data_IF_882562813935
#
_entry.id   IF_882562813935
#
_cell.length_a   1.000
_cell.length_b   1.000
_cell.length_c   1.000
_cell.angle_alpha   90.00
_cell.angle_beta   90.00
_cell.angle_gamma   90.00
#
_symmetry.space_group_name_H-M   'P 1'
#
loop_
_entity.id
_entity.type
_entity.pdbx_description
1 polymer ?
#
# COMPACT_ATOMS: atom_id res chain seq x y z
N UNK A 1 16.86 -22.14 -20.42
CA UNK A 1 15.83 -20.79 -20.32
C UNK A 1 15.08 -20.53 -19.46
N UNK A 2 15.04 -19.62 -18.76
CA UNK A 2 13.98 -19.57 -17.61
C UNK A 2 12.98 -18.96 -17.66
N UNK A 3 11.89 -19.52 -17.43
CA UNK A 3 10.69 -19.01 -17.35
C UNK A 3 10.48 -17.72 -16.65
N UNK A 4 10.13 -16.64 -17.60
CA UNK A 4 9.96 -15.86 -16.55
C UNK A 4 8.59 -15.71 -16.29
N UNK A 5 8.68 -15.67 -14.65
CA UNK A 5 7.25 -15.43 -14.01
C UNK A 5 7.05 -14.27 -14.80
N UNK A 6 5.74 -15.05 -15.03
CA UNK A 6 5.02 -13.41 -16.20
C UNK A 6 3.57 -12.85 -15.05
N UNK A 7 3.81 -13.15 -13.43
CA UNK A 7 3.34 -12.99 -12.41
C UNK A 7 4.08 -12.77 -11.14
N UNK A 8 4.92 -11.47 -11.72
CA UNK A 8 5.72 -10.76 -10.66
C UNK A 8 4.80 -9.81 -9.61
N UNK A 9 4.36 -10.42 -8.22
CA UNK A 9 3.31 -9.54 -7.46
C UNK A 9 4.02 -8.21 -7.18
N UNK A 10 3.62 -6.81 -7.15
CA UNK A 10 3.88 -5.76 -6.45
C UNK A 10 4.72 -5.98 -5.23
N UNK A 11 4.22 -6.91 -4.30
CA UNK A 11 4.61 -7.18 -3.19
C UNK A 11 6.11 -8.15 -3.64
N UNK A 12 6.30 -8.79 -4.38
CA UNK A 12 7.43 -9.37 -4.94
C UNK A 12 8.34 -8.29 -5.14
N UNK A 13 7.77 -7.58 -6.09
CA UNK A 13 9.27 -6.09 -6.15
C UNK A 13 9.05 -5.45 -5.52
N UNK A 14 8.99 -5.20 -4.18
CA UNK A 14 8.65 -4.42 -3.29
C UNK A 14 10.13 -4.89 -2.51
N UNK A 15 9.65 -6.19 -2.07
CA UNK A 15 10.58 -7.27 -1.38
C UNK A 15 12.01 -7.19 -1.88
N UNK A 16 12.34 -7.16 -3.53
CA UNK A 16 13.06 -7.87 -3.64
C UNK A 16 14.18 -6.36 -3.96
N UNK A 17 13.77 -5.21 -3.25
CA UNK A 17 14.62 -4.22 -3.26
C UNK A 17 15.83 -4.07 -1.79
N UNK A 18 16.79 -3.62 -2.08
CA UNK A 18 17.52 -3.86 -1.22
C UNK A 18 17.46 -2.88 0.24
N UNK A 19 16.73 -1.52 -0.37
CA UNK A 19 16.46 -0.44 0.65
C UNK A 19 14.67 -0.86 1.21
N UNK A 20 14.20 -1.50 1.79
CA UNK A 20 12.84 -2.03 1.97
C UNK A 20 13.04 -2.29 3.04
N UNK A 21 12.10 -1.47 4.06
CA UNK A 21 12.35 -1.89 5.28
C UNK A 21 11.25 -2.57 5.86
N UNK A 22 11.21 -3.82 6.42
CA UNK A 22 10.07 -4.46 7.10
C UNK A 22 9.92 -4.02 8.40
N UNK A 23 8.96 -3.79 8.96
CA UNK A 23 8.81 -3.75 10.66
C UNK A 23 6.95 -4.65 10.75
N UNK A 24 6.93 -4.45 11.69
CA UNK A 24 6.09 -5.32 12.69
C UNK A 24 5.29 -4.36 13.37
N UNK A 25 3.97 -4.43 13.48
CA UNK A 25 2.92 -3.64 14.44
C UNK A 25 1.81 -4.05 14.99
N UNK A 26 1.28 -4.14 16.10
CA UNK A 26 0.34 -4.45 16.64
C UNK A 26 -0.83 -3.87 16.46
N UNK A 27 -2.19 -4.29 16.55
CA UNK A 27 -3.51 -4.56 16.51
C UNK A 27 -3.57 -3.16 17.18
N UNK A 28 -4.13 -1.65 16.15
CA UNK A 28 -4.23 -0.45 17.02
C UNK A 28 -3.62 0.43 16.49
N UNK A 29 -2.27 0.02 16.48
CA UNK A 29 -0.98 0.58 15.61
C UNK A 29 -1.14 1.70 14.65
N UNK A 30 -0.65 2.92 14.57
CA UNK A 30 -0.74 3.57 13.23
C UNK A 30 0.39 3.28 12.12
N UNK A 31 0.66 3.02 10.71
CA UNK A 31 1.32 2.61 10.02
C UNK A 31 1.97 4.05 9.60
N UNK A 32 1.11 4.93 9.65
CA UNK A 32 1.10 6.52 9.56
C UNK A 32 -0.28 7.30 9.80
N UNK A 33 -0.45 8.82 10.47
CA UNK A 33 -1.55 9.49 10.66
C UNK A 33 -1.70 10.52 9.77
N UNK A 34 -2.87 10.90 9.36
CA UNK A 34 -2.86 12.03 8.38
C UNK A 34 -2.47 12.98 8.42
N UNK A 35 -2.13 13.46 7.55
CA UNK A 35 -1.21 14.87 7.60
C UNK A 35 0.42 14.71 8.02
N UNK A 36 0.50 13.76 7.71
CA UNK A 36 1.97 12.97 8.30
C UNK A 36 2.54 12.90 6.75
N UNK A 37 4.21 13.60 6.51
CA UNK A 37 4.64 13.25 5.62
C UNK A 37 4.93 12.06 4.55
N UNK A 38 4.07 12.29 3.50
CA UNK A 38 4.03 11.05 2.54
C UNK A 38 5.60 10.51 2.05
N UNK A 39 6.19 9.81 2.65
CA UNK A 39 7.80 9.55 2.17
C UNK A 39 8.28 8.16 1.70
N UNK A 40 6.96 7.67 1.48
CA UNK A 40 7.24 6.29 0.90
C UNK A 40 5.83 5.45 0.76
N UNK A 41 6.22 4.32 0.07
CA UNK A 41 5.06 3.28 -0.39
C UNK A 41 5.28 2.60 0.76
N UNK A 42 3.85 2.12 1.09
CA UNK A 42 3.62 0.72 2.06
C UNK A 42 3.09 -0.56 1.50
N UNK A 43 3.69 -2.04 1.61
CA UNK A 43 2.85 -2.99 1.14
C UNK A 43 2.78 -4.07 2.57
N UNK A 44 1.46 -4.72 2.37
CA UNK A 44 0.82 -4.95 3.72
C UNK A 44 1.22 -6.69 3.40
N UNK A 45 2.43 -7.28 3.94
CA UNK A 45 3.04 -8.36 4.15
C UNK A 45 1.89 -9.19 4.76
N UNK A 46 1.54 -9.40 6.08
CA UNK A 46 0.71 -9.94 6.54
C UNK A 46 -0.18 -8.97 7.77
N UNK A 47 -1.57 -10.13 7.80
CA UNK A 47 -2.54 -8.97 8.59
C UNK A 47 -3.21 -8.01 7.81
N UNK A 48 -4.04 -7.13 8.19
CA UNK A 48 -4.91 -6.30 7.43
C UNK A 48 -4.85 -4.81 8.23
N UNK A 49 -4.99 -4.02 7.02
CA UNK A 49 -4.08 -2.05 7.16
C UNK A 49 -5.74 -1.89 6.96
N UNK A 50 -6.04 -0.72 7.87
CA UNK A 50 -7.46 0.17 7.13
C UNK A 50 -7.04 1.84 6.94
N UNK A 51 -7.41 2.38 5.98
CA UNK A 51 -7.31 3.50 5.85
C UNK A 51 -8.53 4.13 6.47
N UNK A 52 -8.34 5.19 6.80
CA UNK A 52 -9.52 6.03 7.33
C UNK A 52 -9.58 7.16 7.32
N UNK A 53 -10.12 7.52 6.33
CA UNK A 53 -10.61 9.07 6.00
C UNK A 53 -11.20 10.32 6.38
N UNK A 54 -11.25 11.17 6.56
CA UNK A 54 -12.31 12.24 7.29
C UNK A 54 -13.68 11.96 7.27
N UNK A 55 -13.93 11.17 6.22
CA UNK A 55 -15.17 11.04 5.51
C UNK A 55 -16.08 9.97 6.40
N UNK A 56 -15.62 9.40 7.32
CA UNK A 56 -15.80 7.74 7.44
C UNK A 56 -15.69 6.60 6.84
N UNK A 57 -15.10 7.09 5.71
CA UNK A 57 -14.44 5.98 4.36
C UNK A 57 -13.59 5.55 4.95
N UNK A 58 -13.57 4.01 4.80
CA UNK A 58 -12.71 2.99 5.56
C UNK A 58 -12.25 2.09 4.46
N UNK A 59 -11.02 1.90 3.85
CA UNK A 59 -10.56 1.03 2.97
C UNK A 59 -9.54 0.10 3.26
N UNK A 60 -9.89 -1.16 3.08
CA UNK A 60 -9.50 -2.63 3.88
C UNK A 60 -8.06 -3.05 2.67
N UNK A 61 -6.73 -2.65 3.28
CA UNK A 61 -5.98 -3.42 2.23
C UNK A 61 -5.08 -5.08 3.07
N UNK A 62 -5.51 -6.14 2.55
CA UNK A 62 -4.32 -7.14 2.21
C UNK A 62 -3.46 -7.42 2.54
N UNK A 63 -2.85 -8.55 2.88
CA UNK A 63 -1.40 -9.39 2.58
C UNK A 63 -1.27 -9.17 0.38
N UNK A 64 -0.29 -8.68 0.27
CA UNK A 64 0.14 -8.68 -1.15
C UNK A 64 -0.76 -7.49 -1.51
N UNK A 65 -0.96 -6.48 -1.02
CA UNK A 65 -1.56 -5.12 -1.47
C UNK A 65 -0.64 -3.69 -1.07
N UNK A 66 -0.33 -2.73 -1.91
CA UNK A 66 0.23 -1.80 -1.40
C UNK A 66 -1.23 -0.81 -1.35
N UNK A 67 -0.61 0.29 -0.47
CA UNK A 67 -1.45 1.41 -0.08
C UNK A 67 -0.24 2.52 -0.23
N UNK A 68 -0.67 4.18 -0.02
CA UNK A 68 -0.72 5.28 0.07
C UNK A 68 -0.19 5.66 -1.32
N UNK A 69 -0.38 4.55 -2.24
CA UNK A 69 0.32 5.14 -3.75
C UNK A 69 0.02 6.40 -3.83
N UNK A 70 -1.24 6.77 -4.09
CA UNK A 70 -2.03 8.11 -4.38
C UNK A 70 -1.36 9.43 -3.67
N UNK A 71 -0.89 9.12 -2.13
CA UNK A 71 -0.30 10.48 -1.83
C UNK A 71 0.93 10.53 -2.24
N UNK A 72 1.56 9.68 -2.43
CA UNK A 72 3.12 9.77 -3.50
C UNK A 72 3.18 10.51 -4.83
N UNK A 73 2.04 9.99 -5.63
CA UNK A 73 2.10 10.27 -6.77
C UNK A 73 1.04 11.33 -6.95
N UNK A 74 0.25 11.59 -6.43
CA UNK A 74 -0.71 12.58 -6.80
C UNK A 74 -1.06 13.78 -6.24
N UNK A 75 -0.80 13.14 -4.40
CA UNK A 75 -0.82 14.61 -3.44
C UNK A 75 0.27 14.75 -3.01
N UNK A 76 1.37 15.81 -2.90
CA UNK A 76 2.49 16.43 -2.22
C UNK A 76 2.27 16.36 -1.02
N UNK A 77 2.95 15.61 -0.69
CA UNK A 77 3.77 15.09 0.58
C UNK A 77 3.24 15.25 2.09
N UNK A 78 1.94 15.07 1.66
CA UNK A 78 0.92 14.82 3.14
C UNK A 78 0.38 13.55 2.94
N UNK A 79 0.00 12.09 3.94
CA UNK A 79 -1.18 11.79 3.68
C UNK A 79 -2.38 11.99 3.88
N UNK A 80 -3.37 11.60 3.26
CA UNK A 80 -4.58 12.06 3.83
C UNK A 80 -5.79 11.40 4.46
N UNK A 81 -5.28 9.77 4.55
CA UNK A 81 -5.68 9.05 5.51
C UNK A 81 -4.74 8.89 6.91
N UNK A 82 -5.26 8.17 7.84
CA UNK A 82 -5.04 7.76 8.72
C UNK A 82 -4.60 5.94 8.52
N UNK A 83 -2.94 5.16 8.47
CA UNK A 83 -3.53 3.93 8.41
C UNK A 83 -3.18 3.31 9.72
N UNK A 84 -4.14 2.42 9.77
CA UNK A 84 -3.98 1.86 11.27
C UNK A 84 -4.21 0.19 11.20
N UNK A 85 -3.22 -0.29 12.06
CA UNK A 85 -3.55 -1.79 12.06
C UNK A 85 -4.65 -2.19 12.36
N UNK A 86 -5.76 -3.03 11.38
CA UNK A 86 -6.73 -3.41 11.99
C UNK A 86 -6.19 -4.80 12.72
N UNK A 87 -5.25 -5.96 12.52
CA UNK A 87 -4.77 -6.59 13.10
C UNK A 87 -3.53 -6.75 13.67
N UNK A 88 -2.53 -7.28 14.10
CA UNK A 88 -1.00 -7.20 13.85
C UNK A 88 -0.48 -7.62 12.67
N UNK A 89 0.57 -6.34 12.23
CA UNK A 89 0.45 -6.84 10.66
C UNK A 89 2.56 -6.64 10.50
N UNK A 90 2.86 -7.02 9.24
CA UNK A 90 3.99 -6.98 9.01
C UNK A 90 3.76 -6.00 7.81
N UNK A 91 4.64 -5.42 7.87
CA UNK A 91 4.62 -3.93 6.63
C UNK A 91 6.26 -4.06 5.86
N UNK A 92 5.68 -4.05 4.58
CA UNK A 92 7.12 -3.49 3.84
C UNK A 92 6.89 -1.96 3.70
N UNK A 93 8.04 -1.03 3.62
CA UNK A 93 8.41 0.18 3.50
C UNK A 93 9.48 0.71 2.28
N UNK A 94 8.86 1.06 1.38
CA UNK A 94 9.98 1.52 0.26
C UNK A 94 9.79 3.03 0.33
N UNK A 95 10.92 3.97 0.59
CA UNK A 95 10.94 5.24 0.40
C UNK A 95 10.86 6.12 -1.33
N UNK A 96 10.30 6.97 -1.41
CA UNK A 96 9.31 7.07 -2.37
C UNK A 96 10.44 7.23 -3.88
N UNK A 97 11.40 8.07 -3.29
CA UNK A 97 12.72 8.14 -4.54
C UNK A 97 12.99 6.46 -4.90
N UNK A 98 12.68 5.47 -4.29
CA UNK A 98 13.19 4.09 -4.88
C UNK A 98 11.88 3.66 -5.78
N UNK A 99 10.47 3.90 -4.67
CA UNK A 99 9.45 3.44 -5.63
C UNK A 99 9.19 3.91 -6.79
N UNK A 100 10.01 5.39 -6.78
CA UNK A 100 9.59 5.88 -8.54
C UNK A 100 10.34 5.77 -9.08
N UNK A 101 11.42 5.19 -9.26
CA UNK A 101 12.39 4.47 -9.87
C UNK A 101 11.86 3.30 -10.49
N UNK A 102 11.36 2.34 -9.23
CA UNK A 102 10.94 1.09 -9.05
C UNK A 102 9.76 0.70 -10.61
N UNK A 103 8.90 2.25 -10.18
CA UNK A 103 7.60 2.20 -11.63
C UNK A 103 8.56 2.40 -12.49
N UNK A 104 9.52 3.19 -12.84
CA UNK A 104 10.43 3.72 -14.31
C UNK A 104 11.02 2.32 -14.88
N UNK A 105 11.22 1.04 -14.19
CA UNK A 105 12.12 0.46 -14.56
C UNK A 105 10.77 -0.88 -14.68
N UNK A 106 9.72 -0.70 -14.02
CA UNK A 106 8.63 -1.72 -14.13
C UNK A 106 7.30 -1.23 -14.32
N UNK A 107 6.96 -0.60 -15.83
CA UNK A 107 5.77 0.30 -15.90
C UNK A 107 4.49 -0.39 -15.74
N UNK A 108 4.57 -1.45 -15.98
CA UNK A 108 3.33 -2.28 -15.81
C UNK A 108 3.31 -2.62 -13.83
N UNK A 109 3.85 -2.20 -13.52
CA UNK A 109 3.53 -1.99 -11.73
C UNK A 109 2.25 -1.04 -11.53
N UNK A 110 2.73 0.29 -12.59
CA UNK A 110 2.00 1.20 -12.19
C UNK A 110 0.70 0.97 -12.70
N UNK A 111 0.25 0.12 -13.60
CA UNK A 111 -1.41 -0.80 -14.19
C UNK A 111 -1.57 -0.87 -12.87
N UNK A 112 -0.99 -2.27 -12.27
CA UNK A 112 -1.43 -3.09 -11.30
C UNK A 112 -1.61 -2.19 -10.13
N UNK A 113 -1.34 -0.97 -9.57
CA UNK A 113 -1.58 -0.27 -8.50
C UNK A 113 -2.94 0.32 -8.99
N UNK A 114 -3.15 0.94 -10.04
CA UNK A 114 -4.49 1.41 -10.37
C UNK A 114 -5.85 0.59 -10.09
N UNK A 115 -4.86 -0.73 -11.09
CA UNK A 115 -6.20 -1.59 -11.11
C UNK A 115 -6.84 -1.87 -9.59
N UNK A 116 -5.23 -2.25 -8.71
CA UNK A 116 -6.01 -2.30 -7.33
C UNK A 116 -7.23 -1.27 -6.51
N UNK A 117 -6.12 0.07 -6.92
CA UNK A 117 -6.86 0.93 -6.16
C UNK A 117 -8.85 1.05 -6.78
N UNK A 118 -8.97 0.95 -7.94
CA UNK A 118 -10.11 1.18 -8.45
C UNK A 118 -10.93 0.17 -7.89
N UNK A 119 -10.36 -1.02 -7.80
CA UNK A 119 -11.21 -2.39 -7.21
C UNK A 119 -11.34 -2.37 -5.18
N UNK A 120 -10.65 -1.68 -4.83
CA UNK A 120 -11.00 -1.60 -3.65
C UNK A 120 -11.71 -0.24 -3.45
N UNK A 121 -11.93 0.61 -4.22
CA UNK A 121 -12.70 1.74 -4.33
C UNK A 121 -14.09 1.49 -4.29
N UNK A 122 -14.19 0.37 -5.56
CA UNK A 122 -15.95 -0.19 -6.14
C UNK A 122 -16.44 -1.24 -4.74
N UNK A 123 -15.47 -1.93 -4.00
CA UNK A 123 -15.87 -2.72 -2.93
C UNK A 123 -15.86 -1.90 -1.96
N UNK A 124 -15.65 -0.53 -1.62
CA UNK A 124 -15.90 0.09 -0.39
C UNK A 124 -17.31 0.62 -0.77
N UNK A 125 -17.32 1.21 -2.16
CA UNK A 125 -18.67 1.43 -2.01
C UNK A 125 -19.93 0.78 -2.37
N UNK A 126 -19.81 -0.61 -2.58
CA UNK A 126 -20.39 -1.94 -2.59
C UNK A 126 -20.40 -2.35 -1.42
N UNK A 127 -19.54 -2.80 -0.37
CA UNK A 127 -20.39 -3.36 0.33
C UNK A 127 -20.17 -1.91 2.20
N UNK A 128 -19.86 -0.96 2.04
CA UNK A 128 -19.92 -0.22 2.97
C UNK A 128 -18.84 -0.56 4.23
N UNK A 129 -18.25 -1.54 3.98
CA UNK A 129 -17.45 -1.84 5.49
C UNK A 129 -16.36 -2.51 4.77
N UNK A 130 -15.26 -2.00 5.63
CA UNK A 130 -14.22 -3.46 6.13
C UNK A 130 -14.83 -5.02 6.08
N UNK A 131 -14.33 -5.80 5.28
CA UNK A 131 -14.97 -6.94 5.68
C UNK A 131 -13.27 -8.06 5.57
N UNK A 132 -12.98 -8.94 6.39
CA UNK A 132 -11.71 -9.34 6.79
C UNK A 132 -11.68 -10.78 7.37
#
# INVERSE_FOLDING_TARGET
>A
MVATPTCTTPLELLTAQVDSELFSLPTGAHVFSRGAGANAIYAVRRGIVVLEATSAERICYRPGELFSYQDIVWRQGEHRSDAVARTPVEILRLDRLRFLNLLHNHPTLAVLLIAQQHDRLREQRTSGTCVY
#
